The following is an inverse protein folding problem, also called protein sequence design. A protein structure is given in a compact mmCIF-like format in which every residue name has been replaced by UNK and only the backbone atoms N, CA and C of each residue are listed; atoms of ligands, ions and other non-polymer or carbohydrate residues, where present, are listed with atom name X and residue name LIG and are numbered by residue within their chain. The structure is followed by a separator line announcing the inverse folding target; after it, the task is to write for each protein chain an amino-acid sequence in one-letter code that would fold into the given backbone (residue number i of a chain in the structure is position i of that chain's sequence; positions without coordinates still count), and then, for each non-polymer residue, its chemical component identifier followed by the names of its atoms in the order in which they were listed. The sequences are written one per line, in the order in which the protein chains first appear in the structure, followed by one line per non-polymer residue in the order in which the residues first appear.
data_IF_725211813987
#
_entry.id   IF_725211813987
#
_cell.length_a   1.000
_cell.length_b   1.000
_cell.length_c   1.000
_cell.angle_alpha   90.00
_cell.angle_beta   90.00
_cell.angle_gamma   90.00
#
_symmetry.space_group_name_H-M   'P 1'
#
loop_
_entity.id
_entity.type
_entity.pdbx_description
1 polymer ?
#
# COMPACT_ATOMS: atom_id res chain seq x y z
N UNK A 1 -14.28 48.61 31.61
CA UNK A 1 -15.01 47.24 31.60
C UNK A 1 -13.60 46.43 30.45
N UNK A 2 -13.10 45.51 31.09
CA UNK A 2 -12.15 44.12 30.77
C UNK A 2 -10.81 44.54 29.70
N UNK A 3 -10.10 44.80 30.73
CA UNK A 3 -8.61 43.92 29.89
C UNK A 3 -8.84 42.97 29.86
N UNK A 4 -9.05 42.21 29.08
CA UNK A 4 -9.76 40.27 28.42
C UNK A 4 -9.03 40.01 27.30
N UNK A 5 -7.35 40.75 26.97
CA UNK A 5 -7.06 40.00 25.99
C UNK A 5 -5.07 40.12 26.24
N UNK A 6 -5.03 39.86 27.24
CA UNK A 6 -3.45 39.41 27.54
C UNK A 6 -3.00 38.51 28.72
N UNK A 7 -3.91 37.63 28.95
CA UNK A 7 -3.41 36.50 30.18
C UNK A 7 -3.71 35.31 29.10
N UNK A 8 -3.27 34.99 28.59
CA UNK A 8 -3.27 33.71 27.64
C UNK A 8 -1.93 33.28 27.67
N UNK A 9 -1.10 34.33 26.96
CA UNK A 9 0.43 34.11 26.93
C UNK A 9 1.49 34.04 27.77
N UNK A 10 1.44 34.18 29.12
CA UNK A 10 2.26 34.06 30.50
C UNK A 10 2.01 32.67 30.91
N UNK A 11 0.95 31.98 30.39
CA UNK A 11 0.65 30.56 31.44
C UNK A 11 1.38 29.22 30.79
N UNK A 12 2.16 29.28 30.20
CA UNK A 12 2.42 28.25 28.98
C UNK A 12 4.04 28.20 29.41
N UNK A 13 4.86 29.07 29.45
CA UNK A 13 6.34 28.61 29.91
C UNK A 13 6.53 28.89 31.36
N UNK A 14 7.64 27.86 31.60
CA UNK A 14 8.03 27.51 33.18
C UNK A 14 6.97 26.61 33.98
N UNK A 15 7.18 25.36 34.29
CA UNK A 15 7.15 24.77 35.23
C UNK A 15 7.75 22.92 34.90
N UNK A 16 9.36 22.94 35.08
CA UNK A 16 9.79 21.55 34.69
C UNK A 16 9.44 20.71 35.79
N UNK A 17 8.24 19.60 35.62
CA UNK A 17 8.55 18.93 36.41
C UNK A 17 9.11 17.87 36.12
N UNK A 18 10.49 17.39 36.88
CA UNK A 18 11.12 16.10 36.89
C UNK A 18 10.13 14.83 36.43
N UNK A 19 10.90 14.71 35.16
CA UNK A 19 10.65 13.45 35.15
C UNK A 19 11.52 12.42 35.84
N UNK A 20 11.51 11.24 36.66
CA UNK A 20 12.21 10.49 37.05
C UNK A 20 12.30 9.28 35.99
N UNK A 21 13.49 8.93 36.04
CA UNK A 21 13.37 7.47 35.54
C UNK A 21 14.66 6.96 34.16
N UNK A 22 15.22 8.31 33.44
CA UNK A 22 15.97 8.11 32.28
C UNK A 22 17.54 8.29 32.19
N UNK A 23 17.94 9.18 33.53
CA UNK A 23 19.08 9.88 33.72
C UNK A 23 19.80 8.27 34.75
N UNK A 24 19.65 7.88 35.23
CA UNK A 24 20.19 6.59 36.43
C UNK A 24 20.59 5.66 35.65
N UNK A 25 20.18 5.48 34.20
CA UNK A 25 21.28 4.35 33.66
C UNK A 25 22.18 4.54 32.92
N UNK A 26 22.90 5.79 32.79
CA UNK A 26 24.44 5.97 32.18
C UNK A 26 25.62 6.52 33.10
N UNK A 27 25.11 6.36 34.32
CA UNK A 27 26.79 6.29 35.49
C UNK A 27 26.30 5.67 36.89
N UNK A 28 26.49 4.71 36.67
CA UNK A 28 26.58 3.34 37.34
C UNK A 28 27.51 1.95 36.86
N UNK A 29 28.97 2.21 37.28
CA UNK A 29 29.85 0.91 37.54
C UNK A 29 29.77 -0.22 36.80
N UNK A 30 31.18 -0.34 35.78
CA UNK A 30 31.94 -1.10 35.39
C UNK A 30 31.46 -2.77 35.96
N UNK A 31 31.60 -3.83 34.76
CA UNK A 31 32.54 -5.18 34.65
C UNK A 31 31.59 -5.75 34.01
N UNK A 32 32.60 -6.30 33.31
CA UNK A 32 32.38 -7.59 32.86
C UNK A 32 32.67 -7.82 30.64
N UNK A 33 33.79 -7.51 30.39
CA UNK A 33 33.95 -8.73 29.16
C UNK A 33 32.85 -9.62 28.34
N UNK A 34 32.24 -9.11 27.46
CA UNK A 34 32.05 -10.39 26.84
C UNK A 34 32.14 -10.58 24.92
N UNK A 35 33.31 -11.02 24.63
CA UNK A 35 33.90 -11.83 23.57
C UNK A 35 32.54 -11.63 22.23
N UNK A 36 32.80 -11.05 20.89
CA UNK A 36 32.54 -11.55 19.71
C UNK A 36 31.22 -10.49 19.28
N UNK A 37 31.72 -9.53 18.99
CA UNK A 37 31.07 -8.57 17.96
C UNK A 37 31.43 -9.15 16.25
N UNK A 38 30.99 -10.71 15.96
CA UNK A 38 31.07 -10.47 14.67
C UNK A 38 29.92 -9.70 13.72
N UNK A 39 30.51 -9.12 12.79
CA UNK A 39 30.06 -8.44 11.80
C UNK A 39 28.32 -8.76 11.88
N UNK A 40 27.38 -7.87 11.49
CA UNK A 40 25.82 -8.57 11.01
C UNK A 40 26.24 -8.29 9.89
N UNK A 41 25.54 -9.95 9.45
CA UNK A 41 25.61 -10.06 7.63
C UNK A 41 24.10 -9.62 7.50
N UNK A 42 24.15 -8.34 6.59
CA UNK A 42 23.04 -8.30 6.18
C UNK A 42 22.43 -8.44 5.10
N UNK A 43 21.07 -9.82 6.03
CA UNK A 43 20.33 -10.25 5.57
C UNK A 43 19.30 -9.59 4.62
N UNK A 44 19.41 -9.81 3.10
CA UNK A 44 18.31 -9.27 2.09
C UNK A 44 17.18 -9.47 3.16
N UNK A 45 16.02 -8.94 3.17
CA UNK A 45 15.07 -9.33 3.68
C UNK A 45 14.13 -10.33 2.15
N UNK A 46 13.97 -11.16 2.87
CA UNK A 46 12.97 -11.78 1.52
C UNK A 46 11.46 -11.53 1.46
N UNK A 47 11.66 -11.60 -0.72
CA UNK A 47 10.36 -10.87 -1.21
C UNK A 47 9.79 -10.81 0.19
N UNK A 48 8.56 -10.19 0.80
CA UNK A 48 7.31 -10.38 1.31
C UNK A 48 6.27 -10.62 0.05
N UNK A 49 5.97 -11.68 0.23
CA UNK A 49 4.91 -12.48 -0.91
C UNK A 49 3.44 -10.90 -1.08
N UNK A 50 3.37 -9.82 -2.10
CA UNK A 50 2.66 -9.41 -1.98
C UNK A 50 1.26 -9.88 -1.43
N UNK A 51 0.05 -8.81 -0.98
CA UNK A 51 -0.81 -9.32 -0.69
C UNK A 51 -1.72 -9.70 -1.72
N UNK A 52 -2.17 -10.82 -1.96
CA UNK A 52 -2.94 -11.38 -2.82
C UNK A 52 -4.20 -10.20 -3.79
N UNK A 53 -4.94 -9.47 -2.77
CA UNK A 53 -5.95 -8.17 -2.93
C UNK A 53 -5.12 -7.21 -3.63
N UNK A 54 -3.57 -6.94 -3.27
CA UNK A 54 -3.29 -5.59 -3.52
C UNK A 54 -4.32 -4.80 -5.24
N UNK A 55 -4.60 -4.44 -4.98
CA UNK A 55 -5.66 -3.66 -6.55
C UNK A 55 -4.30 -3.15 -7.12
N UNK A 56 -4.07 -3.11 -8.15
CA UNK A 56 -3.21 -2.86 -9.02
C UNK A 56 -3.71 -2.00 -10.53
N UNK A 57 -2.78 -0.81 -11.05
CA UNK A 57 -3.51 -0.15 -11.91
C UNK A 57 -2.86 -0.92 -13.44
N UNK A 58 -3.81 -0.52 -14.00
CA UNK A 58 -3.35 -1.15 -16.13
C UNK A 58 -4.02 -0.03 -16.50
N UNK A 59 -3.58 0.57 -17.61
CA UNK A 59 -4.38 0.99 -18.37
C UNK A 59 -4.11 0.35 -19.85
N UNK A 60 -5.50 -0.16 -20.16
CA UNK A 60 -6.09 -0.90 -21.50
C UNK A 60 -6.22 -0.17 -22.63
N UNK A 61 -6.26 -0.31 -23.92
CA UNK A 61 -6.25 0.35 -25.46
C UNK A 61 -7.46 -0.55 -25.71
N UNK A 62 -8.89 0.38 -25.82
CA UNK A 62 -9.99 -0.04 -25.80
C UNK A 62 -10.74 0.72 -27.28
N UNK A 63 -11.18 0.40 -27.78
CA UNK A 63 -12.13 1.12 -29.27
C UNK A 63 -13.16 1.81 -28.15
N UNK A 64 -13.31 3.61 -29.17
CA UNK A 64 -14.25 4.33 -28.01
C UNK A 64 -15.36 4.23 -28.30
N UNK A 65 -16.44 3.10 -29.00
CA UNK A 65 -17.59 2.33 -28.97
C UNK A 65 -17.95 1.61 -27.57
N UNK A 66 -16.35 0.79 -27.55
CA UNK A 66 -16.36 -0.39 -26.18
C UNK A 66 -16.57 0.72 -24.68
N UNK A 67 -15.68 1.91 -25.01
CA UNK A 67 -15.99 2.88 -23.65
C UNK A 67 -17.45 3.63 -23.76
N UNK A 68 -18.09 4.32 -24.68
CA UNK A 68 -19.33 4.62 -24.76
C UNK A 68 -20.42 3.36 -23.89
N UNK A 69 -20.30 2.07 -24.54
CA UNK A 69 -20.86 0.97 -24.30
C UNK A 69 -20.86 1.02 -22.91
N UNK A 70 -19.31 0.43 -22.27
CA UNK A 70 -19.66 0.99 -20.61
C UNK A 70 -19.72 1.49 -20.07
N UNK A 71 -19.81 2.77 -20.51
CA UNK A 71 -20.15 3.94 -19.73
C UNK A 71 -22.19 4.08 -19.39
N UNK A 72 -22.47 3.64 -20.91
CA UNK A 72 -23.99 3.34 -20.49
C UNK A 72 -24.39 2.33 -19.51
N UNK A 73 -23.98 1.43 -19.91
CA UNK A 73 -24.22 0.12 -19.13
C UNK A 73 -23.63 0.53 -17.54
N UNK A 74 -22.96 0.89 -17.31
CA UNK A 74 -22.36 1.73 -15.73
C UNK A 74 -23.46 2.30 -15.09
N UNK A 75 -24.11 3.43 -16.03
CA UNK A 75 -25.28 4.43 -16.12
C UNK A 75 -26.41 3.13 -15.62
N UNK A 76 -26.49 2.29 -16.40
CA UNK A 76 -27.90 1.42 -16.09
C UNK A 76 -28.21 0.73 -14.97
N UNK A 77 -27.42 0.06 -14.58
CA UNK A 77 -26.73 -0.75 -13.52
C UNK A 77 -26.56 0.07 -12.45
N UNK A 78 -26.34 1.26 -12.64
CA UNK A 78 -25.94 2.37 -11.23
C UNK A 78 -24.70 1.86 -10.19
N UNK A 79 -23.60 1.26 -11.15
CA UNK A 79 -22.37 1.19 -10.55
C UNK A 79 -21.28 2.24 -11.30
N UNK A 80 -20.22 2.40 -10.52
CA UNK A 80 -18.76 2.33 -11.07
C UNK A 80 -18.32 1.73 -11.92
N UNK A 81 -17.80 2.78 -13.23
CA UNK A 81 -17.07 2.41 -14.09
C UNK A 81 -16.14 1.10 -13.84
N UNK A 82 -14.85 1.17 -13.25
CA UNK A 82 -13.68 0.47 -12.29
C UNK A 82 -14.64 -0.52 -12.08
N UNK A 83 -15.73 -0.61 -10.95
CA UNK A 83 -15.92 -2.15 -10.41
C UNK A 83 -16.81 -3.07 -11.69
N UNK A 84 -17.47 -1.99 -12.26
CA UNK A 84 -18.16 -2.93 -13.98
C UNK A 84 -17.15 -3.88 -14.80
N UNK A 85 -15.96 -2.56 -15.19
CA UNK A 85 -14.92 -3.67 -15.89
C UNK A 85 -14.29 -4.72 -14.69
N UNK A 86 -13.96 -4.41 -13.62
CA UNK A 86 -13.31 -5.39 -12.89
C UNK A 86 -14.27 -6.74 -13.11
N UNK A 87 -15.98 -6.53 -12.84
CA UNK A 87 -16.90 -7.68 -12.74
C UNK A 87 -16.98 -8.08 -14.73
N UNK A 88 -16.47 -7.58 -15.65
CA UNK A 88 -16.55 -7.83 -17.17
C UNK A 88 -15.28 -8.49 -17.05
N UNK A 89 -14.23 -8.31 -16.64
CA UNK A 89 -12.98 -9.22 -17.22
C UNK A 89 -12.73 -10.60 -16.04
N UNK A 90 -13.55 -10.02 -14.45
CA UNK A 90 -13.59 -11.59 -14.22
C UNK A 90 -14.59 -12.70 -14.74
N UNK A 91 -15.71 -11.95 -14.64
CA UNK A 91 -16.79 -12.97 -15.96
C UNK A 91 -16.13 -13.64 -17.09
N UNK A 92 -15.74 -12.87 -17.44
CA UNK A 92 -14.76 -13.64 -18.88
C UNK A 92 -13.61 -14.20 -18.62
N UNK A 93 -12.96 -14.23 -17.80
CA UNK A 93 -12.21 -15.24 -16.99
C UNK A 93 -12.32 -16.17 -16.65
N UNK A 94 -13.74 -16.40 -15.83
CA UNK A 94 -13.99 -17.64 -15.26
C UNK A 94 -14.94 -18.22 -16.60
N UNK A 95 -15.61 -17.87 -18.01
CA UNK A 95 -15.68 -18.45 -18.90
C UNK A 95 -14.88 -18.98 -19.45
N UNK A 96 -13.82 -18.51 -19.60
CA UNK A 96 -12.21 -18.81 -19.94
C UNK A 96 -12.07 -20.05 -19.51
N UNK A 97 -12.27 -19.68 -18.09
CA UNK A 97 -11.53 -21.33 -16.87
C UNK A 97 -12.64 -22.26 -17.21
N UNK A 98 -14.08 -22.09 -17.45
CA UNK A 98 -14.87 -23.27 -17.12
C UNK A 98 -14.54 -24.01 -19.31
N UNK A 99 -14.21 -23.37 -19.60
CA UNK A 99 -13.92 -23.59 -21.26
C UNK A 99 -15.33 -23.63 -22.14
N UNK A 100 -15.96 -21.83 -21.27
CA UNK A 100 -17.53 -21.99 -21.95
C UNK A 100 -17.02 -20.75 -23.17
N UNK A 101 -15.80 -20.15 -22.95
CA UNK A 101 -15.13 -19.10 -23.76
C UNK A 101 -13.59 -19.25 -24.78
N UNK A 102 -13.65 -19.58 -25.39
CA UNK A 102 -12.15 -20.33 -26.19
C UNK A 102 -11.50 -18.97 -26.98
N UNK A 103 -10.52 -18.55 -26.41
CA UNK A 103 -9.82 -17.52 -27.02
C UNK A 103 -9.08 -18.17 -28.20
N UNK A 104 -9.38 -17.37 -29.16
CA UNK A 104 -8.90 -17.16 -30.62
C UNK A 104 -7.53 -16.86 -30.86
N UNK A 105 -6.62 -17.80 -30.21
CA UNK A 105 -5.21 -17.29 -30.43
C UNK A 105 -4.58 -18.66 -30.83
N UNK A 106 -3.66 -18.15 -31.64
CA UNK A 106 -2.21 -18.85 -31.78
C UNK A 106 -1.23 -18.82 -30.53
N UNK A 107 -1.11 -20.10 -30.23
CA UNK A 107 -0.12 -20.11 -29.51
C UNK A 107 1.30 -18.85 -29.69
N UNK A 108 1.81 -17.90 -29.17
CA UNK A 108 2.56 -17.18 -29.65
C UNK A 108 3.84 -17.78 -29.15
N UNK A 109 4.95 -17.93 -30.29
CA UNK A 109 6.44 -18.11 -30.19
C UNK A 109 6.83 -17.02 -29.09
N UNK A 110 7.14 -16.82 -27.86
CA UNK A 110 7.96 -15.92 -27.04
C UNK A 110 9.21 -16.03 -27.71
N UNK A 111 9.78 -15.38 -28.55
CA UNK A 111 11.59 -15.12 -28.57
C UNK A 111 11.53 -14.17 -27.35
N UNK A 112 12.54 -15.31 -26.65
CA UNK A 112 13.54 -14.67 -25.79
C UNK A 112 15.01 -14.50 -26.81
N UNK A 113 15.08 -13.31 -26.90
CA UNK A 113 16.40 -12.57 -27.01
C UNK A 113 17.51 -12.96 -26.55
N UNK A 114 18.16 -13.46 -26.77
CA UNK A 114 19.60 -14.10 -25.85
C UNK A 114 20.83 -12.50 -25.02
#
# INVERSE_FOLDING_TARGET
MARRKQNLAGKISSQSDVRPGWRDAITGGSQAEQTGVRRPEFMEPEPIPEPANKIKRKTYLLYAGMIEEIGTLAIQERVGINELVRYLLGAALDQVYEGKLTIPTQPGRRQIAP
#
